data_IF_567437178900
#
_entry.id   IF_567437178900
#
_cell.length_a   1.000
_cell.length_b   1.000
_cell.length_c   1.000
_cell.angle_alpha   90.00
_cell.angle_beta   90.00
_cell.angle_gamma   90.00
#
_symmetry.space_group_name_H-M   'P 1'
#
loop_
_entity.id
_entity.type
_entity.pdbx_description
1 polymer ?
#
# COMPACT_ATOMS: atom_id res chain seq x y z
N UNK A 1 -11.98 -15.88 -13.64
CA UNK A 1 -11.62 -15.28 -12.10
C UNK A 1 -12.44 -14.28 -11.72
N UNK A 2 -12.58 -14.34 -10.39
CA UNK A 2 -13.79 -13.22 -10.25
C UNK A 2 -12.81 -12.01 -10.31
N UNK A 3 -13.49 -10.52 -10.77
CA UNK A 3 -13.12 -9.94 -11.25
C UNK A 3 -13.38 -9.40 -10.00
N UNK A 4 -12.32 -8.72 -8.72
CA UNK A 4 -11.99 -7.65 -7.41
C UNK A 4 -12.16 -6.51 -8.14
N UNK A 5 -13.00 -5.50 -8.03
CA UNK A 5 -13.28 -4.27 -8.03
C UNK A 5 -12.77 -3.23 -6.88
N UNK A 6 -11.64 -2.71 -7.76
CA UNK A 6 -11.03 -1.69 -6.20
C UNK A 6 -12.38 -0.73 -6.27
N UNK A 7 -13.08 0.15 -5.08
CA UNK A 7 -14.40 0.72 -5.36
C UNK A 7 -13.35 2.24 -4.46
N UNK A 8 -14.22 2.98 -4.84
CA UNK A 8 -14.47 4.56 -4.07
C UNK A 8 -15.41 4.49 -3.22
N UNK A 9 -14.78 4.90 -1.99
CA UNK A 9 -16.03 4.43 -1.02
C UNK A 9 -17.66 4.82 -0.79
N UNK A 10 -18.28 3.81 -0.89
CA UNK A 10 -19.92 4.74 -1.03
C UNK A 10 -19.88 6.09 -0.41
N UNK A 11 -20.07 7.21 -1.47
CA UNK A 11 -21.00 8.34 -1.08
C UNK A 11 -22.01 8.43 -0.19
N UNK A 12 -22.80 7.26 0.28
CA UNK A 12 -23.75 7.24 1.33
C UNK A 12 -23.41 6.65 2.59
N UNK A 13 -21.80 6.56 2.85
CA UNK A 13 -21.12 5.90 3.46
C UNK A 13 -20.33 6.47 4.09
N UNK A 14 -20.34 7.52 3.47
CA UNK A 14 -19.26 9.34 3.63
C UNK A 14 -18.94 9.30 5.65
N UNK A 15 -20.23 9.32 6.10
CA UNK A 15 -20.43 9.52 7.20
C UNK A 15 -19.58 8.90 8.35
N UNK A 16 -19.11 7.86 8.08
CA UNK A 16 -18.56 6.69 9.10
C UNK A 16 -16.95 7.12 8.66
N UNK A 17 -16.49 7.45 7.64
CA UNK A 17 -15.46 8.08 7.67
C UNK A 17 -14.41 8.68 8.52
N UNK A 18 -15.29 9.29 9.58
CA UNK A 18 -14.16 9.79 11.07
C UNK A 18 -14.29 11.58 10.48
N UNK A 19 -13.55 11.85 11.54
CA UNK A 19 -13.39 13.49 12.00
C UNK A 19 -12.15 13.13 10.47
N UNK A 20 -11.84 14.50 9.13
CA UNK A 20 -11.49 14.93 8.66
C UNK A 20 -11.21 13.50 7.48
N UNK A 21 -11.95 12.46 7.04
CA UNK A 21 -12.17 12.00 5.97
C UNK A 21 -10.69 10.73 6.54
N UNK A 22 -10.31 10.57 8.14
CA UNK A 22 -9.57 9.86 8.02
C UNK A 22 -9.33 8.28 7.89
N UNK A 23 -10.28 8.01 7.33
CA UNK A 23 -10.85 6.10 7.30
C UNK A 23 -10.84 6.14 5.93
N UNK A 24 -10.86 7.16 4.81
CA UNK A 24 -11.03 7.41 3.59
C UNK A 24 -9.91 7.70 2.54
N UNK A 25 -9.55 8.97 3.44
CA UNK A 25 -8.46 9.68 3.03
C UNK A 25 -6.65 9.09 3.33
N UNK A 26 -6.22 8.24 2.56
CA UNK A 26 -4.78 8.39 3.65
C UNK A 26 -4.03 9.46 4.17
N UNK A 27 -3.12 9.05 5.14
CA UNK A 27 -2.65 10.31 6.14
C UNK A 27 -0.78 10.37 5.20
N UNK A 28 -0.37 9.45 5.21
CA UNK A 28 1.11 9.52 4.91
C UNK A 28 1.56 8.79 3.34
N UNK A 29 0.61 7.72 2.64
CA UNK A 29 1.12 7.19 1.51
C UNK A 29 -0.33 7.01 1.06
N UNK A 30 -0.27 7.07 -0.60
CA UNK A 30 -1.25 6.96 -1.57
C UNK A 30 -0.91 5.65 -2.02
N UNK A 31 -1.88 4.53 -2.00
CA UNK A 31 -1.73 3.48 -3.24
C UNK A 31 -2.53 3.39 -4.22
N UNK A 32 -1.92 3.39 -5.42
CA UNK A 32 -3.42 3.09 -6.75
C UNK A 32 -3.27 4.58 -6.73
N UNK A 33 -4.54 4.75 -7.53
CA UNK A 33 -4.63 6.13 -8.53
C UNK A 33 -5.30 6.83 -7.70
N UNK A 34 -6.34 6.65 -6.95
CA UNK A 34 -7.45 7.30 -6.31
C UNK A 34 -6.92 8.19 -5.41
N UNK A 35 -6.07 8.73 -4.80
CA UNK A 35 -5.33 9.64 -3.85
C UNK A 35 -3.85 10.21 -5.01
N UNK A 36 -3.88 9.36 -5.41
CA UNK A 36 -2.41 9.96 -6.08
C UNK A 36 -2.29 11.17 -6.80
N UNK A 37 -0.88 11.75 -6.32
CA UNK A 37 -0.69 13.37 -6.53
C UNK A 37 -1.05 14.26 -5.23
N UNK A 38 -1.76 13.97 -3.93
CA UNK A 38 -2.21 14.68 -3.25
C UNK A 38 -0.99 15.54 -2.23
N UNK A 39 -0.93 16.60 -2.18
CA UNK A 39 0.64 17.50 -2.12
C UNK A 39 0.84 16.55 -0.97
N UNK A 40 0.26 16.26 0.48
CA UNK A 40 0.54 16.00 1.70
C UNK A 40 1.15 14.31 1.63
N UNK A 41 1.10 13.38 0.79
CA UNK A 41 1.54 13.08 0.76
C UNK A 41 2.39 11.90 -0.14
N UNK A 42 3.52 13.44 -0.95
CA UNK A 42 4.31 13.42 -2.04
C UNK A 42 5.51 12.80 -1.33
N UNK A 43 5.92 12.97 -0.02
CA UNK A 43 7.07 12.49 0.87
C UNK A 43 7.32 11.27 0.77
N UNK A 44 6.45 10.05 1.04
CA UNK A 44 6.89 8.79 0.16
C UNK A 44 6.81 8.41 -0.83
N UNK A 45 6.63 9.14 -1.84
CA UNK A 45 6.89 8.77 -3.33
C UNK A 45 8.57 8.77 -3.88
N UNK A 46 9.25 9.39 -2.86
CA UNK A 46 10.66 9.14 -2.90
C UNK A 46 10.87 8.04 -1.97
N UNK A 47 10.30 7.25 -1.08
CA UNK A 47 10.52 6.38 -0.82
C UNK A 47 10.59 5.37 -1.25
N UNK A 48 9.43 5.30 -2.03
CA UNK A 48 8.61 4.50 -3.04
C UNK A 48 9.38 3.83 -4.29
N UNK A 49 10.28 4.76 -4.74
CA UNK A 49 11.13 4.89 -5.94
C UNK A 49 12.56 4.06 -5.22
N UNK A 50 12.95 4.65 -3.81
CA UNK A 50 14.07 3.97 -3.52
C UNK A 50 13.64 2.72 -3.50
N UNK A 51 12.39 1.85 -2.31
CA UNK A 51 11.87 0.40 -2.45
C UNK A 51 11.41 -0.18 -4.06
N UNK A 52 11.59 0.78 -4.76
CA UNK A 52 11.25 -0.13 -5.95
C UNK A 52 12.69 -0.34 -6.69
N UNK A 53 13.64 0.76 -6.22
CA UNK A 53 15.33 0.14 -7.23
C UNK A 53 16.03 -0.68 -6.36
N UNK A 54 15.58 -0.78 -4.53
CA UNK A 54 15.53 -1.99 -3.96
C UNK A 54 15.10 -3.44 -4.30
N UNK A 55 14.02 -3.54 -4.61
CA UNK A 55 13.39 -4.99 -4.92
C UNK A 55 13.99 -4.62 -6.40
N UNK A 56 14.02 -4.33 -7.39
CA UNK A 56 14.93 -4.91 -8.69
C UNK A 56 16.57 -5.95 -8.47
N UNK A 57 17.23 -4.74 -7.36
CA UNK A 57 18.05 -5.43 -7.15
C UNK A 57 18.47 -6.54 -6.36
N UNK A 58 17.03 -6.94 -5.53
CA UNK A 58 17.38 -8.06 -4.82
C UNK A 58 16.36 -9.09 -5.33
N UNK A 59 16.14 -8.71 -6.34
CA UNK A 59 15.01 -9.99 -7.21
C UNK A 59 16.27 -10.30 -8.17
N UNK A 60 17.23 -9.72 -8.63
CA UNK A 60 18.77 -9.13 -9.57
C UNK A 60 17.75 -9.60 -11.22
N UNK A 61 17.04 -8.26 -10.59
CA UNK A 61 16.07 -7.96 -12.49
C UNK A 61 16.35 -6.88 -12.77
N UNK A 62 16.14 -5.58 -13.72
CA UNK A 62 16.53 -4.66 -14.51
C UNK A 62 14.77 -4.42 -13.95
N UNK A 63 15.03 -2.48 -13.63
CA UNK A 63 13.67 -1.94 -13.18
C UNK A 63 13.28 -1.92 -14.82
N UNK A 64 13.65 -1.87 -15.53
CA UNK A 64 12.95 -1.67 -16.92
C UNK A 64 12.32 -3.61 -17.63
N UNK A 65 12.80 -4.64 -17.42
CA UNK A 65 12.30 -5.62 -16.68
C UNK A 65 10.99 -5.92 -16.04
N UNK A 66 11.22 -5.25 -15.08
CA UNK A 66 10.26 -5.72 -14.14
C UNK A 66 8.73 -4.41 -14.75
N UNK A 67 9.19 -3.48 -14.51
CA UNK A 67 8.15 -2.33 -15.55
C UNK A 67 7.30 -3.12 -16.55
N UNK A 68 8.14 -3.30 -18.14
CA UNK A 68 7.01 -4.22 -18.81
C UNK A 68 6.56 -5.63 -18.52
N UNK A 69 6.41 -5.72 -17.66
CA UNK A 69 5.61 -7.03 -17.03
C UNK A 69 4.68 -6.14 -16.41
N UNK A 70 4.91 -5.07 -15.42
CA UNK A 70 3.42 -4.70 -14.87
C UNK A 70 2.97 -3.79 -15.97
N UNK A 71 3.77 -3.16 -16.70
CA UNK A 71 2.94 -2.67 -18.19
C UNK A 71 2.06 -3.63 -18.86
N UNK A 72 2.65 -4.55 -19.46
CA UNK A 72 1.47 -5.82 -19.69
C UNK A 72 0.23 -6.39 -19.24
N UNK A 73 0.17 -5.50 -18.36
CA UNK A 73 -1.21 -5.72 -17.03
C UNK A 73 -2.03 -4.63 -16.70
N UNK A 74 -1.52 -3.28 -17.42
CA UNK A 74 -2.28 -2.06 -16.97
C UNK A 74 -3.89 -1.95 -17.61
N UNK A 75 -3.52 -2.52 -18.52
CA UNK A 75 -4.94 -2.73 -18.92
C UNK A 75 -5.91 -3.49 -18.07
N UNK A 76 -5.25 -4.61 -17.60
CA UNK A 76 -6.01 -5.57 -16.62
C UNK A 76 -6.16 -5.26 -15.53
N UNK A 77 -5.02 -4.30 -15.03
CA UNK A 77 -5.11 -3.58 -13.82
C UNK A 77 -6.18 -2.22 -13.81
N UNK A 78 -6.30 -1.78 -15.31
CA UNK A 78 -7.49 -0.23 -15.11
C UNK A 78 -9.06 -1.16 -14.82
N UNK A 79 -8.82 -2.34 -15.26
CA UNK A 79 -10.43 -3.34 -15.18
C UNK A 79 -10.77 -3.12 -14.29
N UNK A 80 -10.01 -3.09 -12.77
CA UNK A 80 -10.59 -3.47 -11.72
C UNK A 80 -10.90 -2.03 -10.73
N UNK A 81 -10.63 -1.18 -11.49
CA UNK A 81 -10.91 0.33 -11.07
C UNK A 81 -12.46 0.92 -12.04
N UNK A 82 -13.42 1.62 -11.56
CA UNK A 82 -14.63 2.36 -11.86
C UNK A 82 -13.74 2.80 -13.16
N UNK A 83 -15.06 2.57 -14.64
CA UNK A 83 -13.87 3.09 -15.48
C UNK A 83 -14.31 4.66 -15.97
N UNK A 84 -15.31 5.17 -15.34
CA UNK A 84 -15.89 6.65 -15.42
C UNK A 84 -15.07 7.77 -14.42
N UNK A 85 -14.28 6.85 -13.92
CA UNK A 85 -13.75 7.60 -12.20
C UNK A 85 -12.39 8.32 -13.51
N UNK A 86 -12.57 9.77 -12.69
CA UNK A 86 -11.34 11.11 -13.49
C UNK A 86 -9.90 10.30 -13.01
N UNK A 87 -9.64 9.83 -12.05
CA UNK A 87 -8.07 9.35 -11.83
C UNK A 87 -7.52 8.54 -12.26
N UNK A 88 -8.04 7.76 -12.47
CA UNK A 88 -7.91 6.88 -13.38
C UNK A 88 -8.21 6.87 -14.84
N UNK A 89 -9.09 7.17 -15.18
CA UNK A 89 -9.32 7.40 -16.63
C UNK A 89 -8.60 8.51 -17.74
N UNK A 90 -7.90 9.46 -16.72
CA UNK A 90 -6.73 10.68 -17.47
C UNK A 90 -5.45 9.78 -17.45
N UNK A 91 -5.12 8.90 -16.77
CA UNK A 91 -3.58 7.75 -17.25
C UNK A 91 -3.35 6.97 -18.19
N UNK A 92 -2.24 7.40 -18.65
CA UNK A 92 -1.61 6.45 -19.91
C UNK A 92 -1.69 5.02 -19.12
N UNK A 93 -1.36 4.11 -19.84
CA UNK A 93 -1.12 2.47 -19.46
C UNK A 93 0.20 2.68 -18.94
N UNK A 94 1.13 3.59 -19.57
CA UNK A 94 2.40 3.96 -19.28
C UNK A 94 2.52 4.19 -17.64
N UNK A 95 1.28 5.55 -17.64
CA UNK A 95 1.66 6.15 -16.44
C UNK A 95 0.96 5.28 -15.27
N UNK A 96 0.04 4.63 -15.24
CA UNK A 96 -0.59 3.61 -14.44
C UNK A 96 0.52 2.34 -14.18
N UNK A 97 1.10 1.77 -15.09
CA UNK A 97 2.01 0.88 -14.65
C UNK A 97 3.06 1.29 -13.99
N UNK A 98 3.70 2.58 -14.11
CA UNK A 98 4.72 3.51 -13.20
C UNK A 98 4.46 3.15 -11.92
N UNK A 99 3.07 3.71 -11.34
CA UNK A 99 2.38 3.79 -10.48
C UNK A 99 2.60 2.39 -9.61
N UNK A 100 1.74 1.47 -10.03
CA UNK A 100 1.57 0.35 -10.31
C UNK A 100 3.05 -0.85 -9.57
N UNK A 101 4.23 0.18 -10.00
CA UNK A 101 4.67 -0.29 -10.07
C UNK A 101 5.36 -0.18 -8.50
N UNK A 102 6.09 1.04 -8.32
CA UNK A 102 6.07 2.04 -7.45
C UNK A 102 5.34 1.33 -5.90
N UNK A 103 4.37 1.62 -5.76
CA UNK A 103 3.66 1.24 -5.02
C UNK A 103 3.58 -0.32 -4.60
N UNK A 104 3.47 -0.97 -5.46
CA UNK A 104 3.67 -2.73 -5.63
C UNK A 104 4.79 -3.20 -4.63
N UNK A 105 6.30 -2.23 -4.94
CA UNK A 105 7.43 -2.65 -4.38
C UNK A 105 7.29 -2.33 -3.63
N UNK A 106 7.05 -0.73 -2.97
CA UNK A 106 6.85 -0.67 -1.65
C UNK A 106 6.41 -1.30 -0.86
N UNK A 107 5.30 -1.97 -1.10
CA UNK A 107 3.91 -2.92 -0.68
C UNK A 107 4.80 -3.95 -0.16
N UNK A 108 5.51 -4.47 -1.00
CA UNK A 108 5.64 -6.16 -0.90
C UNK A 108 7.46 -5.73 0.06
N UNK A 109 8.52 -4.72 -0.16
CA UNK A 109 9.51 -4.46 0.55
C UNK A 109 8.84 -4.48 1.98
N UNK A 110 7.91 -3.87 2.09
CA UNK A 110 7.54 -3.24 3.31
C UNK A 110 6.59 -4.69 4.39
N UNK A 111 6.05 -5.80 3.51
CA UNK A 111 5.18 -6.84 4.18
C UNK A 111 6.95 -7.66 4.09
N UNK A 112 7.73 -7.71 3.70
CA UNK A 112 8.92 -8.68 3.83
C UNK A 112 9.45 -8.04 4.74
N UNK A 113 10.33 -6.92 4.77
CA UNK A 113 10.90 -6.32 6.06
C UNK A 113 10.60 -5.17 6.69
N UNK A 114 9.58 -4.55 7.13
CA UNK A 114 9.26 -3.12 7.79
C UNK A 114 10.18 -2.94 8.20
N UNK A 115 11.30 -3.16 9.05
CA UNK A 115 12.71 -3.10 10.05
C UNK A 115 14.00 -2.07 9.15
N UNK A 116 13.43 -2.42 7.45
CA UNK A 116 14.70 -2.37 6.77
C UNK A 116 15.09 -0.82 6.57
N UNK A 117 16.64 -0.87 6.24
CA UNK A 117 16.99 0.35 6.29
C UNK A 117 16.49 1.69 6.04
N UNK A 118 15.96 1.33 4.36
CA UNK A 118 15.23 2.01 3.08
C UNK A 118 14.00 2.86 4.23
N UNK A 119 13.16 2.05 4.93
CA UNK A 119 12.34 2.64 5.88
C UNK A 119 12.74 3.23 6.97
N UNK A 120 13.87 3.28 7.71
CA UNK A 120 14.43 4.26 8.67
C UNK A 120 15.17 5.45 8.24
N UNK A 121 15.61 5.06 7.04
CA UNK A 121 16.39 6.62 7.14
C UNK A 121 15.31 7.62 5.93
N UNK A 122 14.37 7.13 6.25
CA UNK A 122 13.10 8.04 5.73
C UNK A 122 12.36 8.75 6.95
N UNK A 123 12.71 8.78 8.33
CA UNK A 123 12.15 9.21 9.41
C UNK A 123 10.82 8.95 9.25
N UNK A 124 10.26 7.84 8.84
CA UNK A 124 8.92 7.08 9.12
C UNK A 124 8.30 6.70 10.11
N UNK A 125 8.79 7.59 10.96
CA UNK A 125 8.22 7.96 12.35
C UNK A 125 6.57 7.07 12.73
N UNK A 126 5.78 6.80 12.01
CA UNK A 126 4.51 6.18 12.06
C UNK A 126 4.22 4.57 11.38
N UNK A 127 5.17 3.46 11.77
CA UNK A 127 4.71 2.89 10.60
C UNK A 127 3.32 2.45 10.96
N UNK A 128 2.63 2.51 12.06
CA UNK A 128 1.25 2.81 12.01
C UNK A 128 0.28 3.25 10.85
N UNK A 129 0.40 4.44 10.63
CA UNK A 129 -0.11 5.45 9.62
C UNK A 129 0.29 4.43 8.97
N UNK A 130 1.27 3.81 8.20
CA UNK A 130 1.55 3.18 6.64
C UNK A 130 0.79 1.96 6.56
N UNK A 131 0.28 1.61 7.75
CA UNK A 131 0.35 -0.12 8.03
C UNK A 131 -1.62 0.52 7.96
N UNK A 132 -2.03 1.63 8.43
CA UNK A 132 -3.31 1.97 8.26
C UNK A 132 -3.73 2.40 6.70
N UNK A 133 -2.98 3.22 6.27
CA UNK A 133 -3.25 3.31 4.81
C UNK A 133 -3.42 2.48 3.86
N UNK A 134 -2.47 1.23 3.98
CA UNK A 134 -2.56 -0.20 3.42
C UNK A 134 -3.66 -0.65 3.70
N UNK A 135 -4.46 -0.23 4.44
CA UNK A 135 -6.02 -1.23 4.76
C UNK A 135 -7.07 -0.21 4.29
N UNK A 136 -6.67 0.54 3.92
CA UNK A 136 -8.24 2.06 3.37
C UNK A 136 -8.49 1.64 2.18
N UNK A 137 -9.57 1.15 2.25
CA UNK A 137 -10.35 0.84 1.09
C UNK A 137 -10.04 1.46 -0.47
N UNK A 138 -9.95 2.76 -0.33
CA UNK A 138 -9.64 3.88 -1.46
C UNK A 138 -8.15 3.93 -1.70
N UNK A 139 -7.52 2.87 -1.24
CA UNK A 139 -6.28 3.09 -1.55
C UNK A 139 -5.48 1.82 -1.36
N UNK A 140 -5.59 1.02 -2.94
CA UNK A 140 -5.63 0.09 -3.12
C UNK A 140 -5.14 -0.26 -4.52
N UNK A 141 -4.14 -1.22 -5.07
CA UNK A 141 -3.78 -1.50 -6.04
C UNK A 141 -4.05 -2.88 -6.53
N UNK A 142 -4.20 -3.56 -7.57
CA UNK A 142 -5.00 -4.83 -8.30
C UNK A 142 -4.03 -5.86 -8.03
N UNK A 143 -5.04 -6.99 -7.10
CA UNK A 143 -3.84 -8.16 -6.74
C UNK A 143 -2.75 -8.94 -7.96
N UNK A 144 -3.45 -8.46 -9.22
CA UNK A 144 -2.63 -8.92 -10.16
C UNK A 144 -1.32 -8.64 -10.69
N UNK A 145 -1.04 -7.14 -10.05
CA UNK A 145 -0.09 -6.45 -9.56
C UNK A 145 1.54 -6.67 -8.54
N UNK A 146 0.36 -7.05 -7.48
CA UNK A 146 1.24 -7.53 -6.66
C UNK A 146 1.98 -9.58 -6.61
N UNK A 147 0.74 -10.13 -7.66
CA UNK A 147 1.38 -11.54 -8.13
C UNK A 147 2.13 -11.74 -8.91
N UNK A 148 2.36 -10.58 -9.86
CA UNK A 148 3.00 -10.25 -11.16
C UNK A 148 4.62 -9.93 -10.93
N UNK A 149 4.71 -8.82 -9.68
CA UNK A 149 5.91 -8.81 -8.66
C UNK A 149 6.40 -10.03 -7.61
N UNK A 150 5.69 -10.63 -7.74
CA UNK A 150 5.82 -11.74 -6.64
C UNK A 150 6.77 -12.67 -7.28
N UNK A 151 6.39 -12.72 -8.83
CA UNK A 151 6.64 -14.05 -9.78
C UNK A 151 8.86 -13.34 -9.71
N UNK A 152 8.80 -12.38 -9.43
CA UNK A 152 10.04 -11.97 -9.04
C UNK A 152 10.90 -11.76 -8.07
N UNK A 153 10.47 -11.40 -7.18
CA UNK A 153 10.63 -11.34 -5.60
C UNK A 153 9.77 -12.23 -4.76
N UNK A 154 9.87 -13.57 -4.47
CA UNK A 154 9.12 -13.99 -3.25
C UNK A 154 8.90 -13.36 -2.10
N UNK A 155 7.73 -13.68 -1.34
CA UNK A 155 7.32 -12.33 -0.57
C UNK A 155 5.80 -13.00 0.32
N UNK A 156 6.41 -13.61 1.72
CA UNK A 156 5.29 -14.06 2.17
C UNK A 156 3.97 -13.40 2.67
N UNK A 157 3.23 -12.74 2.05
CA UNK A 157 2.23 -11.58 1.86
C UNK A 157 0.73 -12.22 3.22
N UNK A 158 0.78 -14.15 3.06
CA UNK A 158 0.07 -14.05 4.41
C UNK A 158 0.80 -13.77 5.82
N UNK A 159 1.78 -14.21 6.19
CA UNK A 159 2.49 -14.06 7.30
C UNK A 159 2.21 -12.49 7.41
N UNK A 160 2.48 -11.53 6.84
CA UNK A 160 2.48 -10.38 7.08
C UNK A 160 0.64 -10.03 7.71
N UNK A 161 -0.23 -10.41 7.06
CA UNK A 161 -1.19 -10.39 7.09
C UNK A 161 -1.89 -11.12 7.99
N UNK A 162 -1.24 -12.21 8.62
CA UNK A 162 -1.40 -12.70 10.16
C UNK A 162 -0.94 -12.13 11.57
N UNK A 163 0.31 -11.37 11.04
CA UNK A 163 0.60 -10.62 11.99
C UNK A 163 -0.38 -9.04 12.56
N UNK A 164 -0.43 -8.93 11.09
CA UNK A 164 -1.45 -7.78 11.75
C UNK A 164 -3.06 -8.04 12.73
N UNK A 165 -3.39 -9.29 11.75
CA UNK A 165 -4.42 -9.56 12.49
C UNK A 165 -4.30 -9.80 13.86
N UNK A 166 -3.15 -10.09 14.24
CA UNK A 166 -2.55 -10.67 16.00
C UNK A 166 -2.65 -8.87 16.51
N UNK A 167 -1.95 -8.74 15.92
CA UNK A 167 -1.65 -6.99 16.44
C UNK A 167 -2.61 -6.19 16.67
N UNK A 168 -3.95 -6.19 16.29
CA UNK A 168 -5.23 -6.00 16.26
C UNK A 168 -5.95 -6.57 16.99
N UNK A 169 -5.73 -8.00 17.84
CA UNK A 169 -6.81 -8.73 18.29
C UNK A 169 -6.27 -8.22 19.99
N UNK A 170 -7.87 -8.09 20.64
CA UNK A 170 -8.21 -7.45 21.83
C UNK A 170 -7.49 -7.96 23.12
N UNK A 171 -6.72 -9.25 22.44
CA UNK A 171 -6.31 -10.13 23.67
C UNK A 171 -4.96 -9.47 24.90
N UNK A 172 -4.27 -8.83 23.63
CA UNK A 172 -3.03 -7.90 23.89
C UNK A 172 -2.90 -7.22 25.00
N UNK A 173 -4.32 -6.22 24.74
CA UNK A 173 -4.37 -5.12 24.96
C UNK A 173 -4.97 -5.27 26.96
N UNK A 174 -5.17 -6.29 27.62
CA UNK A 174 -5.63 -6.73 28.63
C UNK A 174 -4.18 -6.97 29.49
N UNK A 175 -2.78 -7.42 28.82
CA UNK A 175 -1.75 -7.73 29.62
C UNK A 175 -0.81 -6.61 29.89
N UNK A 176 -1.10 -5.16 29.32
CA UNK A 176 -0.14 -4.20 29.57
C UNK A 176 -0.86 -3.42 31.16
N UNK A 177 -1.67 -3.37 31.30
CA UNK A 177 -2.28 -2.65 32.39
C UNK A 177 -1.94 -2.73 33.96
N UNK A 178 -1.14 -3.69 34.14
CA UNK A 178 -0.66 -4.30 35.43
C UNK A 178 0.43 -3.98 35.79
N UNK A 179 1.30 -2.44 36.09
CA UNK A 179 2.09 -1.63 36.20
C UNK A 179 2.31 -0.73 36.79
N UNK A 180 1.60 -0.56 37.79
CA UNK A 180 1.34 1.02 38.93
C UNK A 180 0.62 0.98 39.85
N UNK A 181 0.47 0.34 41.13
CA UNK A 181 0.49 1.02 42.14
C UNK A 181 0.47 0.51 43.96
N UNK A 182 1.75 0.91 43.94
CA UNK A 182 1.89 0.42 45.67
C UNK A 182 2.31 1.67 45.66
N UNK A 183 1.20 2.31 46.90
CA UNK A 183 1.33 3.15 47.60
C UNK A 183 2.50 3.35 48.83
N UNK A 184 3.39 4.15 49.16
CA UNK A 184 4.10 4.55 50.10
C UNK A 184 2.94 5.39 50.95
#
# INVERSE_FOLDING_TARGET
MMQTRIHRFPRGLRGIGGEDDRYIVPSVMAIGPYHHGLTHLQEMEEVKHATAHQFCRDAGHSTKEVYERILSLAGDARRCYASDDEAVARLSDAELAAMMLLDGCFLLEYMANRDAPVFAACNLSSGQAIVKDMMLLENQIPWLVLGALTEFLSVDVHKFVAEIGESSSPRRRLQGGSQGFRHS
#
